data_IF_124562480193
#
_entry.id   IF_124562480193
#
_cell.length_a   1.000
_cell.length_b   1.000
_cell.length_c   1.000
_cell.angle_alpha   90.00
_cell.angle_beta   90.00
_cell.angle_gamma   90.00
#
_symmetry.space_group_name_H-M   'P 1'
#
loop_
_entity.id
_entity.type
_entity.pdbx_description
1 polymer ?
#
# COMPACT_ATOMS: atom_id res chain seq x y z
N UNK A 1 0.51 -45.09 29.64
CA UNK A 1 1.00 -43.73 30.09
C UNK A 1 2.49 -42.93 29.51
N UNK A 2 2.19 -42.14 28.48
CA UNK A 2 1.00 -40.88 28.82
C UNK A 2 1.53 -40.21 27.27
N UNK A 3 0.49 -39.68 27.06
CA UNK A 3 -0.24 -38.75 26.05
C UNK A 3 0.49 -37.45 26.14
N UNK A 4 1.78 -37.27 25.22
CA UNK A 4 2.13 -35.88 25.15
C UNK A 4 1.22 -34.54 25.05
N UNK A 5 1.10 -33.96 26.39
CA UNK A 5 0.69 -32.78 25.87
C UNK A 5 0.94 -31.20 25.30
N UNK A 6 -0.11 -31.01 24.40
CA UNK A 6 -0.46 -30.24 23.41
C UNK A 6 1.06 -29.05 23.49
N UNK A 7 1.82 -28.84 22.82
CA UNK A 7 2.74 -28.10 23.04
C UNK A 7 2.16 -26.30 22.63
N UNK A 8 2.45 -25.44 23.51
CA UNK A 8 1.89 -24.33 23.46
C UNK A 8 2.53 -23.20 22.59
N UNK A 9 3.94 -23.89 22.23
CA UNK A 9 4.54 -23.17 21.21
C UNK A 9 3.93 -23.15 19.80
N UNK A 10 3.72 -24.02 19.34
CA UNK A 10 2.79 -24.17 18.05
C UNK A 10 1.82 -23.79 18.09
N UNK A 11 0.87 -23.79 18.94
CA UNK A 11 -0.61 -22.88 18.78
C UNK A 11 0.29 -21.44 18.94
N UNK A 12 0.72 -20.78 19.30
CA UNK A 12 1.35 -19.27 19.68
C UNK A 12 1.94 -18.88 18.12
N UNK A 13 2.96 -19.44 17.42
CA UNK A 13 3.35 -19.54 16.00
C UNK A 13 2.28 -19.72 14.46
N UNK A 14 1.10 -20.05 15.35
CA UNK A 14 0.04 -19.75 14.40
C UNK A 14 -0.64 -18.83 14.01
N UNK A 15 -1.02 -18.43 15.13
CA UNK A 15 -1.18 -16.82 15.65
C UNK A 15 -0.50 -15.74 14.99
N UNK A 16 0.43 -15.73 15.29
CA UNK A 16 1.75 -14.49 14.84
C UNK A 16 1.26 -14.25 13.43
N UNK A 17 1.50 -15.76 12.49
CA UNK A 17 1.46 -15.86 11.21
C UNK A 17 -0.13 -15.54 10.41
N UNK A 18 -0.69 -15.46 11.22
CA UNK A 18 -2.17 -15.33 10.82
C UNK A 18 -2.13 -13.36 10.96
N UNK A 19 -1.73 -12.57 11.59
CA UNK A 19 -1.78 -10.94 11.89
C UNK A 19 -0.74 -10.54 10.83
N UNK A 20 0.15 -11.46 10.08
CA UNK A 20 1.00 -10.41 9.21
C UNK A 20 1.16 -11.15 7.83
N UNK A 21 -0.46 -11.39 7.39
CA UNK A 21 -0.26 -11.43 5.77
C UNK A 21 -1.00 -9.59 5.84
N UNK A 22 -0.35 -8.90 4.91
CA UNK A 22 -0.83 -7.94 4.72
C UNK A 22 -1.60 -8.27 3.11
N UNK A 23 -2.79 -7.91 3.52
CA UNK A 23 -3.92 -7.72 2.20
C UNK A 23 -3.50 -7.98 0.81
N UNK A 24 -3.15 -8.65 0.12
CA UNK A 24 -2.61 -8.34 -1.46
C UNK A 24 -3.53 -7.58 -1.79
N UNK A 25 -2.88 -6.62 -2.05
CA UNK A 25 -3.72 -5.34 -2.85
C UNK A 25 -3.45 -5.93 -4.53
N UNK A 26 -4.71 -5.83 -4.56
CA UNK A 26 -4.83 -6.62 -5.76
C UNK A 26 -4.13 -6.49 -7.19
N UNK A 27 -3.77 -7.12 -7.86
CA UNK A 27 -2.59 -7.37 -8.94
C UNK A 27 -3.02 -6.38 -9.78
N UNK A 28 -3.05 -5.00 -9.39
CA UNK A 28 -3.17 -3.88 -10.93
C UNK A 28 -2.25 -4.10 -11.85
N UNK A 29 -2.65 -4.88 -13.07
CA UNK A 29 -2.18 -5.52 -13.89
C UNK A 29 -0.39 -4.66 -14.44
N UNK A 30 0.68 -5.35 -14.59
CA UNK A 30 2.13 -4.65 -15.15
C UNK A 30 1.95 -4.32 -16.86
N UNK A 31 0.67 -3.11 -16.71
CA UNK A 31 1.59 -2.47 -17.92
C UNK A 31 2.67 -1.59 -17.86
N UNK A 32 3.52 -1.68 -18.47
CA UNK A 32 4.81 -1.70 -18.39
C UNK A 32 4.85 0.20 -18.10
N UNK A 33 5.66 -0.22 -16.76
CA UNK A 33 5.70 1.29 -16.36
C UNK A 33 6.14 2.70 -17.14
N UNK A 34 5.16 3.12 -17.56
CA UNK A 34 5.68 4.66 -17.81
C UNK A 34 7.06 4.83 -16.62
N UNK A 35 8.37 5.09 -16.88
CA UNK A 35 9.30 5.39 -15.82
C UNK A 35 8.34 6.28 -14.91
N UNK A 36 7.96 6.36 -13.94
CA UNK A 36 7.63 7.30 -12.61
C UNK A 36 8.84 7.58 -12.11
N UNK A 37 9.72 8.84 -12.26
CA UNK A 37 10.59 9.44 -11.70
C UNK A 37 10.05 10.15 -10.81
N UNK A 38 11.00 9.53 -9.40
CA UNK A 38 10.67 10.40 -8.59
C UNK A 38 11.33 11.95 -8.52
N UNK A 39 10.62 12.50 -8.06
CA UNK A 39 11.05 13.96 -8.08
C UNK A 39 10.94 14.82 -6.76
N UNK A 40 11.77 15.52 -6.48
CA UNK A 40 11.79 16.32 -5.17
C UNK A 40 11.12 17.95 -5.56
N UNK A 41 9.64 18.13 -5.70
CA UNK A 41 8.90 19.47 -5.81
C UNK A 41 8.23 19.54 -4.58
N UNK A 42 8.05 21.30 -4.60
CA UNK A 42 7.19 21.71 -3.28
C UNK A 42 5.95 21.73 -3.64
N UNK A 43 5.28 21.31 -2.53
CA UNK A 43 3.48 21.35 -3.27
C UNK A 43 3.20 22.25 -1.84
N UNK A 44 1.65 22.84 -2.36
CA UNK A 44 1.16 23.71 -1.01
C UNK A 44 0.79 22.92 -0.27
N UNK A 45 0.45 23.36 1.05
CA UNK A 45 -0.53 22.36 1.94
C UNK A 45 -1.62 21.78 1.38
N UNK A 46 -2.89 22.98 1.50
CA UNK A 46 -4.02 22.50 1.52
C UNK A 46 -4.11 21.95 0.04
N UNK A 47 -3.07 21.74 -1.02
CA UNK A 47 -3.30 20.90 -2.02
C UNK A 47 -3.28 19.24 -1.92
N UNK A 48 -1.87 19.46 -1.15
CA UNK A 48 -1.56 18.13 -0.49
C UNK A 48 -2.40 17.64 0.45
N UNK A 49 -2.85 18.42 1.32
CA UNK A 49 -4.67 17.66 2.88
C UNK A 49 -6.14 17.21 1.30
N UNK A 50 -5.62 18.30 0.46
CA UNK A 50 -6.95 17.91 -0.11
C UNK A 50 -6.85 16.66 -0.77
N UNK A 51 -5.80 15.87 -1.41
CA UNK A 51 -5.12 14.56 -1.98
C UNK A 51 -4.85 13.72 -1.20
N UNK A 52 -4.80 13.96 0.29
CA UNK A 52 -4.14 12.42 1.29
C UNK A 52 -5.85 12.48 1.74
N UNK A 53 -6.67 13.08 1.72
CA UNK A 53 -8.52 13.38 1.95
C UNK A 53 -8.80 12.28 1.54
N UNK A 54 -8.68 12.04 -0.04
CA UNK A 54 -9.46 10.97 -0.30
C UNK A 54 -8.69 9.41 -0.38
N UNK A 55 -7.47 9.46 0.94
CA UNK A 55 -7.15 8.37 1.10
C UNK A 55 -6.12 7.25 0.28
N UNK A 56 -6.06 6.65 0.28
CA UNK A 56 -4.90 5.29 -0.49
C UNK A 56 -4.76 5.88 -2.18
N UNK A 57 -3.30 5.88 -2.66
CA UNK A 57 -3.63 6.65 -4.34
C UNK A 57 -3.62 7.56 -4.00
N UNK A 58 -3.91 8.40 -3.42
CA UNK A 58 -3.69 10.20 -3.63
C UNK A 58 -2.27 10.74 -4.48
N UNK A 59 -1.40 9.61 -4.41
CA UNK A 59 -0.18 10.42 -5.21
C UNK A 59 -0.26 10.12 -6.70
N UNK A 60 -1.16 8.82 -7.17
CA UNK A 60 -1.59 8.73 -8.21
C UNK A 60 -2.94 9.08 -8.74
N UNK A 61 -3.85 10.17 -8.27
CA UNK A 61 -5.07 10.76 -8.68
C UNK A 61 -4.12 12.01 -8.65
N UNK A 62 -3.16 12.59 -7.81
CA UNK A 62 -2.57 13.95 -7.68
C UNK A 62 -1.70 13.77 -9.62
N UNK A 63 -1.28 12.66 -9.98
CA UNK A 63 -0.11 12.73 -10.87
C UNK A 63 -0.84 12.08 -11.69
N UNK A 64 -2.72 12.16 -12.19
CA UNK A 64 -3.51 12.18 -13.20
C UNK A 64 -4.01 13.32 -13.11
N UNK A 65 -4.13 14.00 -11.85
CA UNK A 65 -4.61 15.88 -12.33
C UNK A 65 -3.30 16.64 -12.81
N UNK A 66 -2.15 16.35 -12.53
CA UNK A 66 -0.92 16.99 -13.02
C UNK A 66 -0.80 16.38 -14.62
N UNK A 67 -1.04 15.43 -15.10
CA UNK A 67 -0.98 14.67 -16.75
C UNK A 67 -2.40 15.45 -17.27
N UNK A 68 -3.56 15.62 -16.83
CA UNK A 68 -4.70 16.56 -17.07
C UNK A 68 -4.67 18.01 -17.36
N UNK A 69 -3.50 18.76 -16.42
CA UNK A 69 -3.26 20.21 -16.69
C UNK A 69 -2.11 20.24 -17.70
N UNK A 70 -1.51 19.58 -17.46
CA UNK A 70 0.11 19.22 -18.74
C UNK A 70 -0.65 19.00 -20.49
N UNK A 71 -1.60 18.86 -20.56
CA UNK A 71 -2.64 18.25 -21.53
C UNK A 71 -2.22 16.26 -21.97
N UNK A 72 -1.67 15.99 -21.09
CA UNK A 72 -1.12 14.40 -21.43
C UNK A 72 -2.43 13.24 -20.89
#
# INVERSE_FOLDING_TARGET
MARRPTDPRAAAEAAFKSATTPKRMEEAKSAIPQAKEMVSLRIDRDVLERFQEDGPGWQERMNAALRAAAGL
#
